data_IF_500728480000
#
_entry.id   IF_500728480000
#
_cell.length_a   1.000
_cell.length_b   1.000
_cell.length_c   1.000
_cell.angle_alpha   90.00
_cell.angle_beta   90.00
_cell.angle_gamma   90.00
#
_symmetry.space_group_name_H-M   'P 1'
#
loop_
_entity.id
_entity.type
_entity.pdbx_description
1 polymer ?
#
# COMPACT_ATOMS: atom_id res chain seq x y z
N UNK A 1 -7.52 61.09 27.41
CA UNK A 1 -6.05 60.07 26.93
C UNK A 1 -6.83 58.93 26.64
N UNK A 2 -7.86 58.19 26.96
CA UNK A 2 -8.22 56.57 27.11
C UNK A 2 -9.18 55.95 26.17
N UNK A 3 -9.85 57.08 25.04
CA UNK A 3 -10.57 56.64 24.30
C UNK A 3 -9.71 56.01 23.33
N UNK A 4 -8.51 56.45 22.63
CA UNK A 4 -7.66 56.19 21.20
C UNK A 4 -7.01 54.67 21.51
N UNK A 5 -6.92 54.32 22.74
CA UNK A 5 -5.91 53.38 23.39
C UNK A 5 -6.92 51.84 23.05
N UNK A 6 -8.62 52.33 23.43
CA UNK A 6 -9.39 51.16 23.03
C UNK A 6 -10.02 50.68 21.46
N UNK A 7 -9.54 51.90 20.72
CA UNK A 7 -9.96 51.76 19.36
C UNK A 7 -8.89 50.97 18.74
N UNK A 8 -7.52 51.25 19.13
CA UNK A 8 -6.67 50.37 18.58
C UNK A 8 -6.49 48.98 19.09
N UNK A 9 -6.87 48.67 20.34
CA UNK A 9 -7.20 47.17 20.45
C UNK A 9 -8.33 46.58 19.72
N UNK A 10 -9.29 47.25 19.73
CA UNK A 10 -10.32 46.71 18.76
C UNK A 10 -9.97 46.05 17.57
N UNK A 11 -9.03 47.22 16.59
CA UNK A 11 -8.85 47.30 15.90
C UNK A 11 -8.01 46.02 15.19
N UNK A 12 -6.82 45.88 16.52
CA UNK A 12 -5.55 44.75 16.29
C UNK A 12 -6.89 43.49 16.67
N UNK A 13 -7.54 42.83 17.00
CA UNK A 13 -8.51 42.53 17.59
C UNK A 13 -9.51 41.81 16.00
N UNK A 14 -9.96 42.30 15.12
CA UNK A 14 -10.85 42.43 14.53
C UNK A 14 -9.83 41.87 13.34
N UNK A 15 -8.37 42.34 13.02
CA UNK A 15 -7.54 42.17 12.11
C UNK A 15 -6.94 40.99 11.90
N UNK A 16 -6.65 40.71 13.44
CA UNK A 16 -6.83 39.21 13.76
C UNK A 16 -7.83 37.72 13.87
N UNK A 17 -8.79 38.09 13.88
CA UNK A 17 -10.10 37.37 13.48
C UNK A 17 -10.42 37.46 11.83
N UNK A 18 -9.84 38.39 11.55
CA UNK A 18 -10.04 38.48 9.38
C UNK A 18 -9.28 37.89 9.21
N UNK A 19 -8.48 38.06 9.04
CA UNK A 19 -6.88 36.77 9.37
C UNK A 19 -6.71 35.18 9.70
N UNK A 20 -7.84 34.78 10.69
CA UNK A 20 -8.03 33.79 10.57
C UNK A 20 -9.61 33.05 9.70
N UNK A 21 -10.15 33.80 9.58
CA UNK A 21 -11.54 33.39 8.07
C UNK A 21 -10.56 33.49 7.13
N UNK A 22 -10.26 34.29 6.65
CA UNK A 22 -9.38 34.03 5.20
C UNK A 22 -8.64 33.06 4.92
N UNK A 23 -7.64 32.73 6.34
CA UNK A 23 -6.87 31.43 6.17
C UNK A 23 -7.97 30.23 6.50
N UNK A 24 -8.99 30.21 7.20
CA UNK A 24 -9.79 28.98 7.06
C UNK A 24 -10.92 29.19 5.72
N UNK A 25 -11.02 30.39 5.07
CA UNK A 25 -11.53 30.46 3.68
C UNK A 25 -10.58 29.92 2.87
N UNK A 26 -9.25 30.02 2.47
CA UNK A 26 -8.17 29.47 1.70
C UNK A 26 -7.82 28.05 1.97
N UNK A 27 -8.02 27.86 3.20
CA UNK A 27 -7.69 26.00 3.16
C UNK A 27 -8.85 25.41 3.02
N UNK A 28 -10.19 25.67 3.17
CA UNK A 28 -11.76 25.08 2.64
C UNK A 28 -11.44 25.25 1.33
N UNK A 29 -10.91 26.61 0.48
CA UNK A 29 -10.70 26.60 -0.89
C UNK A 29 -9.55 25.77 -1.87
N UNK A 30 -8.98 25.45 -0.82
CA UNK A 30 -7.62 23.99 -1.09
C UNK A 30 -8.63 22.45 -1.26
N UNK A 31 -9.16 22.38 -0.30
CA UNK A 31 -9.70 21.08 0.07
C UNK A 31 -10.86 20.85 -1.09
N UNK A 32 -11.22 21.36 -1.45
CA UNK A 32 -12.47 21.48 -2.60
C UNK A 32 -11.73 21.74 -4.09
N UNK A 33 -11.22 22.43 -4.20
CA UNK A 33 -10.20 22.54 -5.63
C UNK A 33 -9.30 21.29 -5.94
N UNK A 34 -8.83 20.39 -4.74
CA UNK A 34 -8.55 18.65 -4.93
C UNK A 34 -9.29 17.79 -5.55
N UNK A 35 -10.96 18.46 -5.32
CA UNK A 35 -12.11 17.58 -5.62
C UNK A 35 -12.61 17.92 -7.26
N UNK A 36 -11.94 19.02 -7.84
CA UNK A 36 -12.47 19.20 -9.05
C UNK A 36 -11.82 18.07 -9.61
N UNK A 37 -12.57 17.22 -9.69
CA UNK A 37 -13.04 15.89 -10.89
C UNK A 37 -12.99 16.65 -12.57
N UNK A 38 -11.65 16.84 -12.54
CA UNK A 38 -11.46 17.14 -13.90
C UNK A 38 -11.85 16.04 -15.00
N UNK A 39 -13.35 15.98 -15.43
CA UNK A 39 -13.80 15.28 -16.39
C UNK A 39 -12.77 14.63 -17.59
N UNK A 40 -12.21 13.57 -17.18
CA UNK A 40 -11.32 12.77 -18.19
C UNK A 40 -12.61 12.78 -19.94
N UNK A 41 -12.85 13.57 -20.45
CA UNK A 41 -13.85 13.32 -21.71
C UNK A 41 -12.95 12.12 -23.01
N UNK A 42 -12.85 11.24 -22.21
CA UNK A 42 -12.38 10.16 -22.91
C UNK A 42 -12.87 10.74 -24.93
N UNK A 43 -11.99 11.67 -25.46
CA UNK A 43 -12.14 11.52 -27.03
C UNK A 43 -12.65 10.38 -27.25
N UNK A 44 -14.12 10.20 -28.20
CA UNK A 44 -14.69 9.25 -28.98
C UNK A 44 -13.85 9.35 -30.42
N UNK A 45 -12.72 9.32 -30.21
CA UNK A 45 -11.61 8.99 -31.59
C UNK A 45 -11.88 7.48 -31.57
N UNK A 46 -12.33 7.14 -33.11
CA UNK A 46 -12.72 5.93 -33.46
C UNK A 46 -11.39 4.79 -32.93
N UNK A 47 -11.96 4.10 -32.20
CA UNK A 47 -10.99 3.19 -30.82
C UNK A 47 -11.35 1.96 -31.77
N UNK A 48 -10.52 1.68 -33.44
CA UNK A 48 -10.57 0.26 -33.23
C UNK A 48 -9.89 -0.27 -32.02
N UNK A 49 -11.48 -1.12 -31.50
CA UNK A 49 -11.12 -2.51 -31.36
C UNK A 49 -9.76 -1.93 -29.33
N UNK A 50 -10.36 -1.29 -28.71
CA UNK A 50 -9.44 -1.21 -27.67
C UNK A 50 -9.72 -2.58 -26.33
N UNK A 51 -9.20 -3.13 -26.85
CA UNK A 51 -8.84 -4.44 -25.61
C UNK A 51 -9.15 -3.80 -24.43
N UNK A 52 -10.09 -4.29 -23.53
CA UNK A 52 -10.24 -4.41 -22.35
C UNK A 52 -9.88 -5.47 -21.38
N UNK A 53 -9.12 -5.49 -20.44
CA UNK A 53 -8.49 -6.04 -19.30
C UNK A 53 -9.28 -6.06 -18.22
N UNK A 54 -9.69 -6.69 -17.35
CA UNK A 54 -9.93 -6.97 -16.50
C UNK A 54 -8.99 -7.74 -15.12
N UNK A 55 -8.21 -6.56 -14.38
CA UNK A 55 -7.23 -7.22 -13.71
C UNK A 55 -7.58 -6.83 -12.29
N UNK A 56 -7.32 -7.83 -11.06
CA UNK A 56 -8.05 -7.48 -9.90
C UNK A 56 -6.50 -7.56 -8.52
N UNK A 57 -6.47 -7.00 -7.86
CA UNK A 57 -4.95 -6.73 -7.39
C UNK A 57 -5.62 -6.73 -5.95
N UNK A 58 -4.73 -7.87 -4.97
CA UNK A 58 -4.96 -7.66 -3.54
C UNK A 58 -3.90 -7.31 -3.12
N UNK A 59 -3.57 -6.36 -2.15
CA UNK A 59 -2.62 -6.10 -1.47
C UNK A 59 -3.12 -6.07 0.26
N UNK A 60 -1.97 -7.00 0.99
CA UNK A 60 -2.26 -6.82 2.59
C UNK A 60 -0.99 -6.18 2.98
N UNK A 61 -0.42 -5.26 4.33
CA UNK A 61 0.23 -4.62 5.35
C UNK A 61 0.17 -5.22 6.30
N UNK A 62 1.84 -5.13 7.11
CA UNK A 62 1.37 -4.66 8.55
C UNK A 62 0.49 -6.56 8.98
N UNK A 63 0.69 -7.62 8.73
CA UNK A 63 0.52 -8.58 8.77
C UNK A 63 0.84 -9.35 10.15
N UNK A 64 2.21 -8.61 10.70
CA UNK A 64 2.73 -8.67 11.53
C UNK A 64 2.76 -10.80 12.27
N UNK A 65 3.13 -11.41 11.24
CA UNK A 65 2.70 -12.70 11.40
C UNK A 65 1.65 -13.01 12.52
N UNK A 66 0.25 -12.30 12.57
CA UNK A 66 -1.21 -12.98 12.41
C UNK A 66 -1.81 -13.90 11.70
N UNK A 67 -1.51 -15.03 11.56
CA UNK A 67 -1.66 -15.82 10.48
C UNK A 67 -2.84 -16.35 10.57
N UNK A 68 -3.36 -16.58 11.80
CA UNK A 68 -4.57 -17.13 12.36
C UNK A 68 -6.10 -16.27 12.71
N UNK A 69 -7.17 -16.99 12.06
CA UNK A 69 -8.07 -16.15 12.59
C UNK A 69 -8.31 -15.62 14.32
N UNK A 70 -8.65 -14.62 14.70
CA UNK A 70 -8.63 -13.91 15.62
C UNK A 70 -9.82 -13.03 15.96
N UNK A 71 -10.91 -12.83 16.12
CA UNK A 71 -12.32 -12.12 16.31
C UNK A 71 -12.00 -11.38 17.18
N UNK A 72 -11.52 -11.28 18.39
CA UNK A 72 -11.07 -10.31 19.22
C UNK A 72 -10.55 -9.11 18.68
N UNK A 73 -9.11 -9.73 17.99
CA UNK A 73 -8.50 -8.26 17.26
C UNK A 73 -8.52 -8.46 15.74
N UNK A 74 -10.25 -8.98 15.53
CA UNK A 74 -10.27 -8.30 14.09
C UNK A 74 -9.38 -8.99 12.64
N UNK A 75 -8.48 -10.16 13.07
CA UNK A 75 -7.94 -10.83 12.09
C UNK A 75 -8.33 -11.88 11.22
N UNK A 76 -8.35 -11.67 10.13
CA UNK A 76 -9.23 -12.78 9.57
C UNK A 76 -8.01 -13.73 9.19
N UNK A 77 -6.60 -14.02 9.24
CA UNK A 77 -5.98 -15.11 9.28
C UNK A 77 -5.46 -15.45 7.81
N UNK A 78 -4.91 -15.91 7.55
CA UNK A 78 -4.00 -15.95 6.09
C UNK A 78 -4.89 -16.86 5.04
N UNK A 79 -5.36 -18.28 5.78
CA UNK A 79 -6.37 -19.29 5.32
C UNK A 79 -7.51 -18.03 4.90
N UNK A 80 -8.31 -17.96 5.48
CA UNK A 80 -9.72 -17.00 5.20
C UNK A 80 -9.13 -15.81 3.86
N UNK A 81 -7.94 -15.19 4.23
CA UNK A 81 -7.53 -14.29 2.87
C UNK A 81 -7.29 -15.10 1.78
N UNK A 82 -6.63 -16.04 1.99
CA UNK A 82 -6.39 -17.09 0.96
C UNK A 82 -7.61 -17.44 -0.13
N UNK A 83 -8.95 -17.70 0.32
CA UNK A 83 -10.20 -17.77 -0.02
C UNK A 83 -11.16 -16.58 -0.90
N UNK A 84 -10.80 -15.20 0.27
CA UNK A 84 -11.17 -14.27 -0.37
C UNK A 84 -10.74 -13.70 -1.46
N UNK A 85 -9.46 -14.11 -1.80
CA UNK A 85 -8.75 -13.46 -2.53
C UNK A 85 -8.49 -14.10 -4.31
N UNK A 86 -8.47 -16.00 -4.02
CA UNK A 86 -9.04 -16.55 -4.88
C UNK A 86 -10.47 -16.48 -5.59
N UNK A 87 -11.68 -16.01 -4.60
CA UNK A 87 -12.91 -16.14 -5.21
C UNK A 87 -13.08 -14.54 -5.55
N UNK A 88 -12.12 -13.63 -4.97
CA UNK A 88 -12.38 -12.03 -5.71
C UNK A 88 -11.97 -11.93 -7.21
N UNK A 89 -10.44 -12.78 -7.38
CA UNK A 89 -9.88 -12.58 -8.52
C UNK A 89 -10.48 -13.40 -9.33
N UNK A 90 -11.60 -14.60 -9.44
CA UNK A 90 -12.10 -15.43 -10.31
C UNK A 90 -12.67 -14.79 -12.00
N UNK A 91 -12.47 -15.22 -12.87
CA UNK A 91 -12.63 -14.49 -13.88
C UNK A 91 -12.19 -13.21 -14.33
N UNK A 92 -11.06 -12.81 -13.63
CA UNK A 92 -10.51 -11.70 -14.12
C UNK A 92 -9.11 -12.20 -15.58
N UNK A 93 -9.09 -11.25 -16.30
CA UNK A 93 -7.91 -11.72 -16.71
C UNK A 93 -6.58 -11.87 -16.26
N UNK A 94 -6.21 -11.02 -15.49
CA UNK A 94 -4.99 -11.42 -14.30
C UNK A 94 -5.27 -10.81 -13.13
N UNK A 95 -4.18 -11.20 -12.33
CA UNK A 95 -4.36 -10.69 -11.06
C UNK A 95 -2.79 -10.77 -10.28
N UNK A 96 -2.60 -9.73 -9.17
CA UNK A 96 -1.40 -9.68 -8.37
C UNK A 96 -1.93 -9.75 -6.79
N UNK A 97 -1.15 -10.40 -5.89
CA UNK A 97 -1.10 -10.80 -5.02
C UNK A 97 0.11 -9.89 -4.25
N UNK A 98 -0.13 -8.94 -3.66
CA UNK A 98 1.13 -8.01 -3.13
C UNK A 98 1.47 -7.90 -1.77
N UNK A 99 2.42 -7.65 -0.85
CA UNK A 99 2.58 -7.38 0.21
C UNK A 99 3.28 -5.77 0.54
N UNK A 100 2.57 -5.17 1.47
CA UNK A 100 3.52 -4.01 1.94
C UNK A 100 4.28 -3.74 2.93
N UNK A 101 4.48 -4.89 3.13
CA UNK A 101 5.62 -5.00 4.75
C UNK A 101 5.24 -5.60 5.86
N UNK A 102 6.04 -5.19 7.13
CA UNK A 102 5.81 -5.80 8.51
C UNK A 102 5.10 -7.36 8.35
N UNK A 103 5.71 -8.42 7.70
CA UNK A 103 4.94 -9.21 7.35
C UNK A 103 5.49 -10.51 8.34
N UNK A 104 7.18 -10.44 8.21
CA UNK A 104 7.66 -11.83 8.64
C UNK A 104 7.86 -11.70 10.26
N UNK A 105 7.81 -10.69 11.10
CA UNK A 105 7.77 -10.92 12.50
C UNK A 105 6.89 -10.21 13.18
N UNK A 106 6.45 -10.83 14.43
CA UNK A 106 5.41 -10.46 15.01
C UNK A 106 4.91 -11.50 16.38
N UNK A 107 4.16 -12.38 15.55
CA UNK A 107 3.90 -13.71 16.63
C UNK A 107 5.07 -14.76 16.85
N UNK A 108 4.67 -15.77 17.74
CA UNK A 108 5.51 -16.65 18.30
C UNK A 108 5.39 -17.67 16.99
N UNK A 109 4.41 -17.68 15.88
CA UNK A 109 4.79 -18.82 14.89
C UNK A 109 5.71 -17.99 14.25
N UNK A 110 6.43 -17.06 13.94
CA UNK A 110 7.03 -16.33 12.98
C UNK A 110 8.59 -16.29 13.88
N UNK A 111 8.47 -15.96 14.87
CA UNK A 111 9.73 -15.08 16.07
C UNK A 111 10.90 -16.96 16.28
N UNK A 112 9.75 -17.69 16.39
CA UNK A 112 10.52 -19.02 16.90
C UNK A 112 11.26 -19.51 15.99
N UNK A 113 10.86 -19.51 14.55
CA UNK A 113 11.73 -19.78 13.54
C UNK A 113 12.34 -18.74 11.93
N UNK A 114 12.31 -17.87 12.87
CA UNK A 114 12.74 -16.47 11.97
C UNK A 114 12.34 -16.06 10.57
N UNK A 115 10.70 -16.20 10.99
CA UNK A 115 9.97 -15.78 10.00
C UNK A 115 9.37 -17.01 8.91
N UNK A 116 9.92 -18.19 8.88
CA UNK A 116 9.78 -19.01 7.82
C UNK A 116 8.82 -19.20 7.85
N UNK A 117 7.91 -19.70 8.98
CA UNK A 117 6.64 -20.32 8.83
C UNK A 117 5.77 -19.52 7.75
N UNK A 118 5.40 -17.82 7.91
CA UNK A 118 4.95 -16.89 7.25
C UNK A 118 5.57 -17.05 6.05
N UNK A 119 6.87 -16.84 5.79
CA UNK A 119 6.90 -17.31 4.34
C UNK A 119 6.80 -18.41 3.54
N UNK A 120 6.52 -19.83 4.30
CA UNK A 120 5.57 -20.95 3.65
C UNK A 120 4.25 -20.45 3.22
N UNK A 121 3.76 -19.63 4.35
CA UNK A 121 2.35 -19.43 4.18
C UNK A 121 2.20 -18.44 2.75
N UNK A 122 2.79 -17.23 2.87
CA UNK A 122 2.59 -16.35 1.93
C UNK A 122 2.73 -17.07 0.32
N UNK A 123 4.03 -18.45 0.41
CA UNK A 123 4.11 -18.93 -0.97
C UNK A 123 3.06 -19.94 -1.08
N UNK A 124 2.20 -20.69 0.06
CA UNK A 124 0.84 -20.76 -0.37
C UNK A 124 -0.17 -20.26 -0.40
N UNK A 125 0.09 -19.22 -0.01
CA UNK A 125 -1.61 -17.89 -0.68
C UNK A 125 -1.05 -16.97 -2.16
N UNK A 126 -0.17 -17.44 -2.34
CA UNK A 126 0.35 -17.21 -4.13
C UNK A 126 0.81 -15.88 -4.11
N UNK A 127 1.43 -15.23 -2.90
CA UNK A 127 2.04 -13.54 -3.19
C UNK A 127 3.04 -13.69 -4.57
N UNK A 128 3.23 -12.61 -4.83
CA UNK A 128 3.73 -12.17 -6.43
C UNK A 128 5.19 -11.70 -6.28
N UNK A 129 4.67 -10.42 -5.21
CA UNK A 129 5.87 -9.83 -4.67
C UNK A 129 5.53 -9.09 -3.34
N UNK A 130 6.63 -8.66 -2.65
CA UNK A 130 6.06 -7.32 -1.35
C UNK A 130 7.28 -6.78 -1.70
N UNK A 131 7.34 -5.46 -0.33
CA UNK A 131 8.05 -4.30 -0.28
C UNK A 131 8.23 -5.03 1.36
N UNK A 132 9.76 -4.10 2.11
CA UNK A 132 9.58 -4.33 3.35
C UNK A 132 9.34 -3.12 4.12
N UNK A 133 8.72 -3.49 5.09
CA UNK A 133 8.69 -2.62 6.34
C UNK A 133 9.67 -2.91 6.84
N UNK A 134 9.96 -2.29 7.98
CA UNK A 134 10.85 -2.32 9.59
C UNK A 134 11.23 -3.81 9.81
N UNK A 135 10.58 -4.01 10.14
CA UNK A 135 9.68 -5.36 11.15
C UNK A 135 10.60 -6.35 10.53
N UNK A 136 10.65 -6.48 8.91
CA UNK A 136 11.14 -7.65 8.21
C UNK A 136 12.52 -7.47 8.13
N UNK A 137 13.54 -6.40 8.39
CA UNK A 137 14.43 -6.70 8.91
C UNK A 137 15.05 -7.38 10.07
N UNK A 138 14.22 -7.73 11.62
CA UNK A 138 14.55 -7.99 12.43
C UNK A 138 15.46 -9.13 12.89
N UNK A 139 15.65 -10.64 11.78
CA UNK A 139 16.41 -11.26 11.50
C UNK A 139 17.76 -11.16 10.66
N UNK A 140 17.68 -9.94 10.32
CA UNK A 140 19.07 -9.70 9.43
C UNK A 140 18.82 -9.57 7.84
N UNK A 141 19.48 -8.89 7.33
CA UNK A 141 19.60 -8.94 5.72
C UNK A 141 19.11 -9.94 5.13
N UNK A 142 20.74 -10.77 5.43
CA UNK A 142 20.52 -12.08 4.99
C UNK A 142 19.21 -13.25 5.11
N UNK A 143 18.78 -13.38 5.87
CA UNK A 143 17.92 -14.14 6.03
C UNK A 143 16.31 -13.58 5.80
N UNK A 144 16.20 -12.37 5.54
CA UNK A 144 15.34 -11.44 5.11
C UNK A 144 15.17 -11.96 3.33
N UNK A 145 16.35 -12.15 2.89
CA UNK A 145 16.82 -12.76 1.14
C UNK A 145 16.41 -13.68 1.28
N UNK A 146 16.88 -14.96 2.51
CA UNK A 146 16.02 -16.30 2.52
C UNK A 146 14.69 -16.62 2.71
N UNK A 147 14.26 -15.19 3.16
CA UNK A 147 12.57 -15.31 3.35
C UNK A 147 11.56 -15.09 1.61
N UNK A 148 12.33 -14.08 1.01
CA UNK A 148 11.47 -13.48 -0.13
C UNK A 148 11.66 -15.30 -1.19
N UNK A 149 12.90 -16.06 -1.04
CA UNK A 149 13.23 -17.14 -1.47
C UNK A 149 12.06 -18.32 -0.93
N UNK A 150 12.29 -18.42 -0.09
CA UNK A 150 11.19 -19.25 0.80
C UNK A 150 9.64 -19.08 0.31
N UNK A 151 9.47 -17.95 0.36
CA UNK A 151 8.44 -17.21 0.09
C UNK A 151 7.84 -17.84 -1.71
N UNK A 152 9.03 -17.41 -2.35
CA UNK A 152 8.46 -17.31 -3.86
C UNK A 152 8.05 -16.20 -4.22
N UNK A 153 8.76 -15.23 -3.53
CA UNK A 153 8.70 -13.52 -3.96
C UNK A 153 9.72 -12.56 -4.50
N UNK A 154 9.07 -11.74 -5.30
CA UNK A 154 9.99 -11.01 -5.34
C UNK A 154 10.27 -9.87 -4.50
N UNK A 155 10.98 -9.64 -3.64
CA UNK A 155 11.02 -8.63 -2.80
C UNK A 155 11.73 -7.13 -3.36
N UNK A 156 10.81 -6.16 -3.42
CA UNK A 156 11.08 -4.54 -4.21
C UNK A 156 11.41 -3.70 -3.73
N UNK A 157 12.65 -3.26 -4.27
CA UNK A 157 13.00 -2.05 -3.29
C UNK A 157 14.14 -1.23 -4.28
N UNK A 158 13.26 -0.54 -5.12
CA UNK A 158 14.37 0.69 -5.89
C UNK A 158 15.51 1.71 -5.01
N UNK A 159 15.28 1.75 -3.75
CA UNK A 159 15.70 2.56 -3.09
C UNK A 159 16.94 1.96 -2.09
N UNK A 160 16.99 0.47 -1.65
CA UNK A 160 17.90 0.35 -0.91
C UNK A 160 18.93 -0.64 -1.83
N UNK A 161 20.37 0.00 -1.55
CA UNK A 161 21.14 -0.54 -2.56
C UNK A 161 22.49 -0.83 -1.08
N UNK A 162 23.33 -1.47 -1.92
CA UNK A 162 24.44 -2.33 -1.30
C UNK A 162 25.33 -0.81 -1.27
N UNK A 163 26.75 -1.17 -0.80
CA UNK A 163 27.48 -0.14 -0.65
C UNK A 163 28.29 0.33 -1.65
N UNK A 164 28.39 -0.99 -2.79
CA UNK A 164 29.18 -0.11 -4.21
C UNK A 164 27.67 0.12 -5.09
N UNK A 165 26.70 0.70 -4.23
CA UNK A 165 25.28 1.54 -5.59
C UNK A 165 24.61 0.39 -6.29
N UNK A 166 24.69 -0.76 -5.85
CA UNK A 166 24.13 -2.22 -6.38
C UNK A 166 22.89 -2.05 -5.97
N UNK A 167 21.61 -2.81 -6.40
CA UNK A 167 20.45 -3.17 -5.68
C UNK A 167 20.40 -4.37 -4.74
N UNK A 168 20.24 -4.04 -3.43
CA UNK A 168 20.37 -4.90 -2.59
C UNK A 168 19.41 -6.46 -2.73
N UNK A 169 18.27 -6.30 -3.69
CA UNK A 169 17.71 -7.09 -3.45
C UNK A 169 17.97 -7.31 -5.40
N UNK A 170 17.15 -8.91 -5.63
CA UNK A 170 17.78 -9.15 -7.06
C UNK A 170 16.78 -8.23 -7.84
N UNK A 171 15.60 -7.62 -7.93
CA UNK A 171 14.96 -6.39 -8.30
C UNK A 171 14.31 -5.23 -7.89
N UNK A 172 14.15 -4.19 -8.85
CA UNK A 172 13.76 -3.10 -8.33
C UNK A 172 12.12 -3.07 -8.53
N UNK A 173 11.69 -3.96 -9.76
CA UNK A 173 10.40 -4.28 -10.09
C UNK A 173 10.24 -5.42 -10.30
N UNK A 174 8.63 -5.76 -10.51
CA UNK A 174 8.10 -6.84 -11.15
C UNK A 174 7.57 -6.44 -12.40
N UNK A 175 7.95 -6.99 -13.49
CA UNK A 175 6.75 -6.63 -14.56
C UNK A 175 6.00 -8.60 -14.53
N UNK A 176 4.31 -8.47 -14.41
CA UNK A 176 3.81 -9.54 -15.01
C UNK A 176 2.80 -9.41 -16.62
N UNK A 177 3.42 -10.32 -16.98
CA UNK A 177 2.64 -10.08 -18.56
C UNK A 177 1.05 -10.80 -17.91
N UNK A 178 0.26 -10.14 -18.76
CA UNK A 178 -1.21 -10.55 -18.44
C UNK A 178 -1.71 -10.55 -20.30
N UNK A 179 -2.46 -11.91 -20.56
CA UNK A 179 -2.97 -12.54 -21.28
C UNK A 179 -4.22 -12.68 -21.34
N UNK A 180 -5.40 -11.74 -22.38
CA UNK A 180 -6.32 -11.91 -22.10
C UNK A 180 -6.95 -13.38 -22.59
N UNK A 181 -7.74 -14.11 -21.56
CA UNK A 181 -8.30 -15.69 -22.02
C UNK A 181 -9.60 -15.27 -23.18
N UNK A 182 -9.72 -15.92 -24.51
CA UNK A 182 -10.72 -16.26 -25.20
C UNK A 182 -12.04 -16.58 -24.50
N UNK A 183 -12.93 -15.86 -23.83
CA UNK A 183 -13.85 -16.82 -23.41
C UNK A 183 -14.66 -17.59 -24.49
N UNK A 184 -14.47 -18.56 -24.52
CA UNK A 184 -15.16 -19.62 -25.31
C UNK A 184 -16.54 -19.74 -24.76
#
# INVERSE_FOLDING_TARGET
>A
MSVSLKEGVKMKQLKKQWNKVTALLLTIGMVFGLFAAVPVQAEDGNASGSTIFDVKIVHTNDIHARVEEDDYNQVIGMDRLSGIAQAFTEGADGSLMLDSGDTFHGQSIATLVKGESVAKLMKACGYDAMTTGNHDWSYGKDRLKELGGIANVKILSGNIKNTDGTSFFDTDALVKEITKMEKH
#
